data_IF_879123265136
#
_entry.id   IF_879123265136
#
_cell.length_a   1.000
_cell.length_b   1.000
_cell.length_c   1.000
_cell.angle_alpha   90.00
_cell.angle_beta   90.00
_cell.angle_gamma   90.00
#
_symmetry.space_group_name_H-M   'P 1'
#
loop_
_entity.id
_entity.type
_entity.pdbx_description
1 polymer ?
#
# COMPACT_ATOMS: atom_id res chain seq x y z
N UNK A 1 -23.23 25.75 -44.65
CA UNK A 1 -24.24 24.59 -44.09
C UNK A 1 -23.07 23.49 -43.10
N UNK A 2 -22.16 24.20 -42.61
CA UNK A 2 -22.05 24.02 -40.83
C UNK A 2 -23.55 23.35 -40.21
N UNK A 3 -23.24 22.48 -39.59
CA UNK A 3 -23.31 22.19 -38.32
C UNK A 3 -23.16 20.86 -37.64
N UNK A 4 -22.11 20.10 -37.54
CA UNK A 4 -21.75 18.93 -37.60
C UNK A 4 -20.34 18.46 -37.16
N UNK A 5 -19.45 19.90 -36.70
CA UNK A 5 -18.24 20.01 -36.38
C UNK A 5 -17.86 20.44 -34.71
N UNK A 6 -18.89 19.71 -34.13
CA UNK A 6 -18.92 19.95 -32.74
C UNK A 6 -18.96 18.85 -31.57
N UNK A 7 -18.26 18.60 -30.70
CA UNK A 7 -18.10 17.47 -29.61
C UNK A 7 -17.83 16.20 -30.37
N UNK A 8 -16.52 15.45 -29.74
CA UNK A 8 -15.71 15.56 -29.17
C UNK A 8 -14.75 14.97 -28.78
N UNK A 9 -13.74 16.10 -28.32
CA UNK A 9 -12.79 16.36 -27.02
C UNK A 9 -12.80 16.37 -25.68
N UNK A 10 -13.06 15.08 -25.63
CA UNK A 10 -13.35 13.99 -23.91
C UNK A 10 -11.93 14.76 -23.61
N UNK A 11 -11.96 15.34 -22.87
CA UNK A 11 -10.81 16.07 -21.87
C UNK A 11 -10.34 14.88 -20.91
N UNK A 12 -9.11 13.93 -21.27
CA UNK A 12 -8.87 13.07 -20.30
C UNK A 12 -7.84 13.61 -19.38
N UNK A 13 -8.76 14.27 -18.31
CA UNK A 13 -8.29 14.69 -17.40
C UNK A 13 -7.68 13.55 -16.14
N UNK A 14 -6.29 13.76 -15.94
CA UNK A 14 -5.73 12.52 -15.30
C UNK A 14 -6.26 12.85 -13.33
N UNK A 15 -7.22 11.41 -13.08
CA UNK A 15 -7.95 11.39 -11.75
C UNK A 15 -6.33 10.68 -11.10
N UNK A 16 -6.06 11.57 -9.98
CA UNK A 16 -4.64 10.87 -9.28
C UNK A 16 -5.56 10.82 -7.98
N UNK A 17 -6.01 9.31 -8.11
CA UNK A 17 -6.42 8.53 -7.31
C UNK A 17 -5.19 8.38 -6.20
N UNK A 18 -5.31 8.92 -4.83
CA UNK A 18 -4.11 8.55 -3.99
C UNK A 18 -4.71 7.60 -3.10
N UNK A 19 -4.04 6.30 -2.53
CA UNK A 19 -4.02 5.58 -1.91
C UNK A 19 -3.95 5.82 -0.39
N UNK A 20 -4.35 5.80 0.90
CA UNK A 20 -4.32 6.35 1.74
C UNK A 20 -3.26 5.17 2.26
N UNK A 21 -1.85 5.50 1.87
CA UNK A 21 -0.44 5.51 2.39
C UNK A 21 -0.04 5.35 3.56
N UNK A 22 1.12 4.90 4.19
CA UNK A 22 1.45 5.05 5.54
C UNK A 22 2.93 5.46 5.52
N UNK A 23 3.35 7.18 4.97
CA UNK A 23 4.40 7.46 4.53
C UNK A 23 5.67 7.54 5.66
N UNK A 24 4.54 7.57 7.11
CA UNK A 24 5.70 8.42 8.51
C UNK A 24 5.11 7.64 9.52
N UNK A 25 5.74 7.90 10.63
CA UNK A 25 5.36 7.37 11.64
C UNK A 25 3.88 7.99 12.50
N UNK A 26 3.03 6.96 12.71
CA UNK A 26 1.47 7.81 13.21
C UNK A 26 0.80 7.63 11.71
N UNK A 27 1.25 7.67 10.58
CA UNK A 27 0.61 7.41 9.53
C UNK A 27 0.54 8.90 8.73
N UNK A 28 -0.28 9.29 8.09
CA UNK A 28 -0.15 11.05 7.28
C UNK A 28 -0.68 11.80 8.30
N UNK A 29 -1.62 11.93 8.77
CA UNK A 29 -1.45 12.57 10.40
C UNK A 29 -1.08 12.18 11.25
N UNK A 30 -0.35 11.49 11.47
CA UNK A 30 0.60 11.52 12.71
C UNK A 30 0.02 11.21 14.21
N UNK A 31 -1.05 10.34 14.00
CA UNK A 31 -2.59 10.10 15.22
C UNK A 31 -2.83 8.90 15.45
N UNK A 32 -2.22 7.72 14.05
CA UNK A 32 -2.09 5.82 14.66
C UNK A 32 -3.26 5.37 14.45
N UNK A 33 -4.05 6.53 13.45
CA UNK A 33 -5.12 6.03 12.73
C UNK A 33 -5.53 5.61 11.61
N UNK A 34 -5.92 4.88 11.03
CA UNK A 34 -6.46 3.96 9.98
C UNK A 34 -7.26 4.08 9.36
N UNK A 35 -7.45 4.24 8.37
CA UNK A 35 -8.88 4.72 7.81
C UNK A 35 -8.82 4.28 6.29
N UNK A 36 -8.56 3.15 6.08
CA UNK A 36 -8.93 2.13 4.54
C UNK A 36 -10.02 1.39 5.18
N UNK A 37 -11.11 1.21 3.98
CA UNK A 37 -12.22 0.51 4.19
C UNK A 37 -12.18 -1.01 3.62
N UNK A 38 -13.35 -1.96 3.84
CA UNK A 38 -13.64 -3.34 2.83
C UNK A 38 -12.42 -4.10 3.80
N UNK A 39 -11.57 -3.84 4.70
CA UNK A 39 -10.84 -4.98 5.83
C UNK A 39 -12.13 -5.57 6.12
N UNK A 40 -12.04 -6.73 6.62
CA UNK A 40 -13.01 -7.81 7.59
C UNK A 40 -12.27 -7.33 9.12
N UNK A 41 -13.62 -7.11 10.15
CA UNK A 41 -13.96 -6.79 11.61
C UNK A 41 -13.07 -8.01 12.16
N UNK A 42 -13.16 -9.26 11.53
CA UNK A 42 -12.97 -10.94 12.00
C UNK A 42 -12.32 -11.58 10.86
N UNK A 43 -11.75 -12.61 11.38
CA UNK A 43 -10.79 -13.26 10.88
C UNK A 43 -11.77 -14.58 10.10
N UNK A 44 -11.65 -15.53 9.55
CA UNK A 44 -12.41 -16.56 9.47
C UNK A 44 -12.02 -17.53 10.55
N UNK A 45 -12.54 -18.95 10.78
CA UNK A 45 -12.59 -20.00 12.11
C UNK A 45 -10.83 -20.06 12.10
N UNK A 46 -10.67 -20.69 11.16
CA UNK A 46 -8.84 -21.07 10.79
C UNK A 46 -7.81 -19.75 10.55
N UNK A 47 -8.37 -18.67 10.65
CA UNK A 47 -7.48 -17.64 10.33
C UNK A 47 -7.40 -17.34 9.15
N UNK A 48 -6.76 -16.16 8.52
CA UNK A 48 -5.86 -15.98 6.89
C UNK A 48 -4.79 -16.94 6.27
N UNK A 49 -5.15 -17.33 5.37
CA UNK A 49 -4.20 -17.77 4.86
C UNK A 49 -3.18 -17.45 4.51
N UNK A 50 -1.56 -17.58 4.74
CA UNK A 50 -0.20 -17.57 5.15
C UNK A 50 0.15 -17.66 3.70
N UNK A 51 0.37 -16.14 3.03
CA UNK A 51 0.64 -16.23 1.53
C UNK A 51 2.24 -16.16 1.26
N UNK A 52 2.81 -15.69 2.12
CA UNK A 52 4.60 -15.68 2.09
C UNK A 52 5.13 -15.97 3.74
N UNK A 53 6.41 -16.39 3.71
CA UNK A 53 6.88 -15.69 4.73
C UNK A 53 8.83 -15.81 4.68
N UNK A 54 9.66 -15.14 5.12
CA UNK A 54 10.94 -14.91 4.74
C UNK A 54 11.62 -15.21 5.93
N UNK A 55 13.03 -15.65 6.21
CA UNK A 55 13.73 -16.26 7.07
C UNK A 55 14.60 -14.33 7.21
N UNK A 56 14.29 -13.88 8.51
CA UNK A 56 14.81 -12.73 8.95
C UNK A 56 15.75 -13.26 10.16
N UNK A 57 16.47 -12.52 10.04
CA UNK A 57 17.88 -12.69 11.39
C UNK A 57 17.16 -11.67 12.56
N UNK A 58 18.13 -10.99 13.71
CA UNK A 58 17.46 -10.05 14.85
C UNK A 58 17.22 -8.79 13.91
N UNK A 59 15.82 -8.61 14.52
CA UNK A 59 15.09 -7.95 14.15
C UNK A 59 14.78 -6.32 14.94
N UNK A 60 15.19 -4.85 14.54
CA UNK A 60 14.96 -3.54 15.61
C UNK A 60 13.80 -3.27 15.63
N UNK A 61 12.86 -3.09 14.77
CA UNK A 61 12.03 -2.45 14.24
C UNK A 61 10.68 -3.01 13.20
N UNK A 62 9.80 -2.98 13.47
CA UNK A 62 8.58 -3.22 12.55
C UNK A 62 8.48 -3.10 10.97
N UNK A 63 8.15 -4.24 10.90
CA UNK A 63 7.99 -4.13 9.15
C UNK A 63 7.33 -3.31 8.43
N UNK A 64 7.72 -2.36 7.26
CA UNK A 64 6.72 -1.37 6.61
C UNK A 64 6.84 -2.12 5.12
N UNK A 65 5.54 -1.45 4.02
CA UNK A 65 5.60 -2.03 3.08
C UNK A 65 5.49 -0.59 1.89
N UNK A 66 6.36 -0.73 1.04
CA UNK A 66 6.47 -0.13 0.05
C UNK A 66 6.62 -0.82 -0.84
N UNK A 67 6.40 -0.16 -2.27
CA UNK A 67 6.80 -0.65 -3.60
C UNK A 67 6.73 -2.15 -3.46
N UNK A 68 5.95 -2.83 -2.92
CA UNK A 68 6.75 -4.01 -3.61
C UNK A 68 7.73 -5.15 -2.51
N UNK A 69 8.17 -4.31 -1.67
CA UNK A 69 9.12 -4.02 -1.09
C UNK A 69 8.23 -4.61 0.60
N UNK A 70 8.92 -5.23 1.28
CA UNK A 70 8.34 -5.17 2.93
C UNK A 70 10.09 -4.90 3.81
N UNK A 71 10.07 -3.51 3.86
CA UNK A 71 11.21 -3.45 4.52
C UNK A 71 11.76 -3.70 6.04
N UNK A 72 12.49 -3.90 6.38
CA UNK A 72 12.98 -4.55 7.98
C UNK A 72 14.16 -4.00 8.33
N UNK A 73 14.64 -3.77 9.25
CA UNK A 73 15.48 -3.06 9.90
C UNK A 73 15.80 -4.55 11.05
N UNK A 74 17.53 -5.11 10.30
CA UNK A 74 17.81 -6.48 10.87
C UNK A 74 19.50 -5.60 11.69
N UNK A 75 19.88 -7.18 12.43
CA UNK A 75 21.68 -6.52 12.36
C UNK A 75 22.29 -6.53 10.76
N UNK A 76 21.82 -6.67 9.72
CA UNK A 76 22.66 -6.78 8.54
C UNK A 76 22.40 -5.38 8.03
N UNK A 77 21.42 -4.41 8.32
CA UNK A 77 20.87 -3.33 7.62
C UNK A 77 19.41 -2.86 7.53
N UNK A 78 18.98 -2.33 6.61
CA UNK A 78 17.59 -2.47 6.14
C UNK A 78 17.55 -3.56 4.80
N UNK A 79 16.53 -4.94 5.55
CA UNK A 79 16.23 -5.61 4.23
C UNK A 79 15.01 -5.10 3.60
N UNK A 80 14.78 -5.22 1.88
CA UNK A 80 13.91 -5.72 1.58
C UNK A 80 13.53 -7.04 1.44
N UNK A 81 12.19 -7.46 1.83
CA UNK A 81 11.76 -8.23 1.00
C UNK A 81 11.01 -8.31 0.10
N UNK A 82 10.86 -8.96 -1.45
CA UNK A 82 10.38 -8.64 -2.30
C UNK A 82 9.41 -9.24 -2.39
N UNK A 83 8.09 -8.98 -3.09
CA UNK A 83 6.41 -10.25 -3.03
C UNK A 83 6.51 -10.11 -4.44
N UNK A 84 7.22 -9.29 -5.77
CA UNK A 84 6.69 -9.51 -6.43
C UNK A 84 5.82 -9.34 -7.02
N UNK A 85 5.79 -7.36 -7.80
CA UNK A 85 4.96 -6.83 -8.14
C UNK A 85 4.67 -7.24 -9.72
#
# INVERSE_FOLDING_TARGET
MSRYLGLFAICVLPISVRADDWPQWFGPKRDGVWRDYGIPDKFPNGGPNRLWTAPLGPEYSGPAFANWCVFVRSDRGIVCVSLGG
#
